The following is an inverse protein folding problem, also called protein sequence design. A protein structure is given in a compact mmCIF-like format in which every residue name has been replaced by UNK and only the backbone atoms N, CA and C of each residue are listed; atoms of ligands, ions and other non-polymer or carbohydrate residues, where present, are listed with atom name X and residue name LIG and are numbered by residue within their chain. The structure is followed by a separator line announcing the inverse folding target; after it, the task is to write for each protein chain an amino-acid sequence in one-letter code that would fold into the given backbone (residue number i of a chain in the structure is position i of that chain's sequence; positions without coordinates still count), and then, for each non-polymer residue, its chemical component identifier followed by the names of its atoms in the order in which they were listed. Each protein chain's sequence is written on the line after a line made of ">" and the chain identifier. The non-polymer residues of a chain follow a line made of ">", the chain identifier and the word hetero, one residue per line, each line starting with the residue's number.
data_IF_650694497742
#
_entry.id   IF_650694497742
#
_cell.length_a   1.000
_cell.length_b   1.000
_cell.length_c   1.000
_cell.angle_alpha   90.00
_cell.angle_beta   90.00
_cell.angle_gamma   90.00
#
_symmetry.space_group_name_H-M   'P 1'
#
loop_
_entity.id
_entity.type
_entity.pdbx_description
1 polymer ?
#
# COMPACT_ATOMS: atom_id res chain seq x y z
N UNK A 1 -14.31 0.79 9.50
CA UNK A 1 -15.18 0.03 8.44
C UNK A 1 -16.94 -0.15 10.28
N UNK A 2 -17.79 -0.32 9.47
CA UNK A 2 -19.10 -0.66 10.35
C UNK A 2 -18.99 -1.24 11.68
N UNK A 3 -18.43 -2.24 11.06
CA UNK A 3 -18.66 -3.51 11.87
C UNK A 3 -17.37 -3.86 13.11
N UNK A 4 -16.34 -2.70 12.71
CA UNK A 4 -15.48 -2.84 13.82
C UNK A 4 -14.08 -3.29 13.19
N UNK A 5 -12.95 -3.03 13.36
CA UNK A 5 -11.31 -4.00 13.56
C UNK A 5 -10.46 -4.14 14.82
N UNK A 6 -9.58 -4.94 14.78
CA UNK A 6 -9.16 -4.77 16.42
C UNK A 6 -7.50 -5.86 15.74
N UNK A 7 -6.82 -5.93 16.36
CA UNK A 7 -5.45 -6.66 16.52
C UNK A 7 -5.87 -7.93 17.57
N UNK A 8 -6.08 -8.86 17.14
CA UNK A 8 -6.30 -10.09 17.86
C UNK A 8 -5.00 -10.95 17.76
N UNK A 9 -4.50 -10.66 19.05
CA UNK A 9 -3.10 -11.37 19.45
C UNK A 9 -3.24 -13.49 19.92
N UNK A 10 -4.71 -13.47 20.57
CA UNK A 10 -5.02 -14.60 21.00
C UNK A 10 -5.43 -15.53 19.49
N UNK A 11 -5.77 -14.93 18.28
CA UNK A 11 -5.94 -15.42 16.82
C UNK A 11 -4.33 -16.35 16.61
N UNK A 12 -3.40 -16.00 17.04
CA UNK A 12 -2.00 -16.80 16.93
C UNK A 12 -1.76 -17.56 17.39
N UNK A 13 -2.51 -18.17 18.27
CA UNK A 13 -2.45 -19.22 18.99
C UNK A 13 -3.50 -20.22 18.76
N UNK A 14 -3.26 -21.65 18.69
CA UNK A 14 -4.21 -22.62 18.16
C UNK A 14 -5.73 -22.93 19.05
N UNK A 15 -5.60 -22.44 20.08
CA UNK A 15 -6.72 -22.19 21.39
C UNK A 15 -7.03 -20.78 20.49
N UNK A 16 -6.82 -20.08 20.55
CA UNK A 16 -7.51 -19.21 19.97
C UNK A 16 -8.40 -19.14 18.72
N UNK A 17 -7.51 -20.05 17.60
CA UNK A 17 -8.03 -20.64 16.62
C UNK A 17 -9.19 -21.94 16.63
N UNK A 18 -9.32 -22.21 17.51
CA UNK A 18 -10.48 -23.27 18.08
C UNK A 18 -11.03 -22.83 18.62
N UNK A 19 -11.56 -21.79 19.69
CA UNK A 19 -12.53 -21.11 19.58
C UNK A 19 -13.04 -20.40 18.68
N UNK A 20 -12.23 -19.63 17.76
CA UNK A 20 -13.05 -19.19 16.48
C UNK A 20 -14.17 -20.41 15.87
N UNK A 21 -13.08 -21.23 15.36
CA UNK A 21 -14.04 -22.30 14.87
C UNK A 21 -15.12 -23.29 15.26
N UNK A 22 -14.96 -23.13 16.91
CA UNK A 22 -16.08 -23.32 17.58
C UNK A 22 -17.11 -22.65 17.30
N UNK A 23 -17.09 -21.14 17.65
CA UNK A 23 -18.19 -20.21 17.22
C UNK A 23 -18.48 -20.12 15.88
N UNK A 24 -17.50 -20.51 14.94
CA UNK A 24 -18.39 -20.37 13.24
C UNK A 24 -19.39 -21.87 13.84
N UNK A 25 -19.06 -23.02 13.90
CA UNK A 25 -19.57 -24.22 13.59
C UNK A 25 -21.22 -24.37 14.65
N UNK A 26 -21.13 -23.51 15.64
CA UNK A 26 -22.26 -23.15 16.38
C UNK A 26 -23.37 -22.88 15.71
N UNK A 27 -22.92 -21.52 14.70
CA UNK A 27 -23.67 -21.04 14.10
C UNK A 27 -24.15 -21.51 12.84
N UNK A 28 -23.33 -22.60 12.30
CA UNK A 28 -23.50 -23.49 11.04
C UNK A 28 -23.04 -22.36 9.66
N UNK A 29 -21.65 -21.89 10.22
CA UNK A 29 -20.85 -21.10 9.10
C UNK A 29 -19.92 -21.73 8.73
N UNK A 30 -20.07 -22.50 7.32
CA UNK A 30 -18.81 -22.76 6.63
C UNK A 30 -18.11 -21.71 5.98
N UNK A 31 -18.45 -20.68 5.64
CA UNK A 31 -17.58 -19.78 4.95
C UNK A 31 -17.24 -18.31 5.33
N UNK A 32 -16.21 -17.74 5.10
CA UNK A 32 -15.63 -16.67 5.92
C UNK A 32 -14.94 -16.03 4.15
N UNK A 33 -15.45 -14.42 4.46
CA UNK A 33 -15.20 -13.64 3.95
C UNK A 33 -14.17 -12.48 4.52
N UNK A 34 -12.46 -12.38 4.18
CA UNK A 34 -11.83 -11.79 4.94
C UNK A 34 -11.32 -10.59 4.17
N UNK A 35 -11.56 -9.31 4.82
CA UNK A 35 -11.25 -8.45 4.36
C UNK A 35 -10.13 -7.29 5.46
N UNK A 36 -8.85 -7.27 4.66
CA UNK A 36 -7.71 -6.63 5.27
C UNK A 36 -6.60 -6.48 4.49
N UNK A 37 -5.39 -6.34 5.28
CA UNK A 37 -3.85 -6.22 4.90
C UNK A 37 -3.73 -7.46 4.98
N UNK A 38 -2.45 -7.62 4.27
CA UNK A 38 -1.52 -8.69 4.28
C UNK A 38 -1.56 -9.86 5.90
N UNK A 39 -1.29 -9.17 6.50
CA UNK A 39 -1.35 -9.83 8.42
C UNK A 39 -2.73 -10.70 8.70
N UNK A 40 -3.79 -10.20 8.12
CA UNK A 40 -4.99 -10.59 7.76
C UNK A 40 -5.60 -12.14 7.00
N UNK A 41 -5.28 -11.52 6.00
CA UNK A 41 -4.90 -12.58 5.16
C UNK A 41 -4.19 -13.58 4.93
N UNK A 42 -3.09 -13.29 5.66
CA UNK A 42 -2.20 -14.74 6.15
C UNK A 42 -2.64 -15.17 7.25
N UNK A 43 -3.38 -14.56 8.02
CA UNK A 43 -3.91 -15.31 9.43
C UNK A 43 -5.04 -16.13 8.74
N UNK A 44 -5.82 -15.61 8.26
CA UNK A 44 -6.88 -16.41 7.28
C UNK A 44 -6.68 -17.66 6.63
N UNK A 45 -5.24 -17.88 5.62
CA UNK A 45 -5.04 -18.79 5.16
C UNK A 45 -4.72 -19.81 5.74
N UNK A 46 -3.76 -19.31 7.47
CA UNK A 46 -3.34 -20.42 8.11
C UNK A 46 -4.81 -20.91 8.80
N UNK A 47 -5.35 -19.83 8.87
CA UNK A 47 -6.56 -20.92 9.88
C UNK A 47 -7.55 -21.27 8.95
N UNK A 48 -7.44 -21.95 7.58
CA UNK A 48 -7.96 -22.80 6.80
C UNK A 48 -7.16 -23.87 6.79
N UNK A 49 -5.72 -23.64 6.75
CA UNK A 49 -5.17 -24.67 6.74
C UNK A 49 -5.00 -26.13 8.02
N UNK A 50 -5.39 -25.22 8.91
CA UNK A 50 -5.06 -25.38 10.49
C UNK A 50 -6.98 -26.08 10.77
N UNK A 51 -7.48 -25.93 9.86
CA UNK A 51 -9.20 -26.64 9.79
C UNK A 51 -9.79 -27.79 10.35
N UNK A 52 -9.00 -28.86 9.52
CA UNK A 52 -9.48 -30.02 9.68
C UNK A 52 -8.93 -30.48 11.15
N UNK A 53 -7.61 -30.18 11.21
CA UNK A 53 -7.15 -30.26 12.68
C UNK A 53 -7.90 -29.98 14.21
N UNK A 54 -8.55 -28.67 13.48
CA UNK A 54 -9.50 -28.40 14.24
C UNK A 54 -10.61 -28.73 14.42
N UNK A 55 -10.94 -29.69 13.65
CA UNK A 55 -12.70 -30.21 14.07
C UNK A 55 -12.18 -31.49 14.18
N UNK A 56 -11.44 -32.03 14.42
CA UNK A 56 -11.07 -33.58 15.21
C UNK A 56 -10.93 -33.73 16.92
N UNK A 57 -11.05 -32.19 17.57
CA UNK A 57 -10.91 -31.39 18.61
C UNK A 57 -12.55 -31.21 18.82
N UNK A 58 -13.36 -31.10 18.01
CA UNK A 58 -14.96 -30.76 17.59
C UNK A 58 -16.06 -31.16 17.16
N UNK A 59 -16.92 -31.64 17.69
CA UNK A 59 -17.90 -32.83 17.42
C UNK A 59 -18.55 -32.10 16.16
N UNK A 60 -18.45 -32.74 14.66
CA UNK A 60 -18.77 -31.89 13.62
C UNK A 60 -20.29 -32.14 12.89
N UNK A 61 -20.42 -31.10 12.28
CA UNK A 61 -21.45 -31.24 10.70
C UNK A 61 -20.85 -31.38 9.85
N UNK A 62 -19.94 -29.97 10.02
CA UNK A 62 -19.21 -29.21 8.55
C UNK A 62 -17.74 -29.99 7.75
N UNK A 63 -16.92 -30.38 7.38
CA UNK A 63 -15.94 -31.05 6.58
C UNK A 63 -14.99 -29.94 6.20
N UNK A 64 -15.48 -28.95 5.68
CA UNK A 64 -14.42 -27.92 4.91
C UNK A 64 -15.02 -26.52 5.36
N UNK A 65 -13.88 -25.95 5.15
CA UNK A 65 -14.20 -23.89 5.49
C UNK A 65 -13.91 -23.13 3.96
N UNK A 66 -14.32 -22.62 3.45
CA UNK A 66 -14.65 -21.60 2.35
C UNK A 66 -13.93 -20.15 3.11
N UNK A 67 -12.34 -19.73 2.07
CA UNK A 67 -12.02 -18.87 2.59
C UNK A 67 -12.10 -17.95 1.75
N UNK A 68 -12.39 -16.45 1.68
CA UNK A 68 -11.96 -15.69 0.43
C UNK A 68 -11.46 -14.12 0.77
N UNK A 69 -10.90 -13.98 0.58
CA UNK A 69 -9.63 -13.18 1.18
C UNK A 69 -9.86 -11.36 -0.25
N UNK A 70 -10.48 -10.65 0.49
CA UNK A 70 -10.13 -8.92 -0.08
C UNK A 70 -9.02 -7.91 0.10
N UNK A 71 -8.29 -7.34 -0.36
CA UNK A 71 -7.27 -6.88 0.22
C UNK A 71 -7.96 -5.08 0.49
N UNK A 72 -7.87 -4.85 1.82
CA UNK A 72 -8.24 -3.87 2.30
C UNK A 72 -7.17 -2.94 2.88
N UNK A 73 -6.20 -2.12 1.97
CA UNK A 73 -4.85 -1.43 2.38
C UNK A 73 -5.09 -0.60 1.97
N UNK A 74 -4.42 0.69 2.84
CA UNK A 74 -4.34 2.26 1.95
C UNK A 74 -3.40 2.20 1.27
N UNK A 75 -1.67 1.26 1.78
CA UNK A 75 -0.39 0.68 1.34
C UNK A 75 -0.68 0.65 0.09
N UNK A 76 -1.46 0.35 -0.21
CA UNK A 76 -1.47 -0.49 -2.32
C UNK A 76 -0.09 -1.48 -2.15
N UNK A 77 0.19 -2.45 -0.90
CA UNK A 77 1.40 -3.30 -1.00
C UNK A 77 1.31 -4.75 -0.82
N UNK A 78 -0.30 -5.23 -1.35
CA UNK A 78 -0.35 -6.31 -1.76
C UNK A 78 0.19 -6.59 -3.01
N UNK A 79 0.62 -7.92 -3.64
CA UNK A 79 1.47 -8.04 -4.96
C UNK A 79 0.01 -9.17 -5.47
N UNK A 80 0.63 -8.60 -6.71
CA UNK A 80 -0.36 -9.48 -7.65
C UNK A 80 -2.30 -8.99 -7.92
N UNK A 81 -2.28 -7.86 -7.23
CA UNK A 81 -3.56 -6.78 -7.49
C UNK A 81 -3.13 -5.52 -8.43
N UNK A 82 -3.40 -4.67 -9.01
CA UNK A 82 -2.68 -3.55 -9.95
C UNK A 82 -3.34 -2.50 -8.02
N UNK A 83 -4.31 -2.27 -7.37
CA UNK A 83 -4.88 -1.70 -6.39
C UNK A 83 -5.37 -2.37 -5.41
N UNK A 84 -5.09 -1.68 -4.60
CA UNK A 84 -6.42 -1.96 -3.19
C UNK A 84 -7.29 -1.48 -2.12
N UNK A 85 -7.98 -1.95 -1.88
CA UNK A 85 -9.69 -1.12 -1.22
C UNK A 85 -8.81 0.04 -0.55
N UNK A 86 -9.40 1.23 -0.83
CA UNK A 86 -8.77 1.98 0.16
C UNK A 86 -7.33 3.22 -0.22
N UNK A 87 -6.87 2.72 -1.56
CA UNK A 87 -5.66 3.31 -1.81
C UNK A 87 -5.91 4.56 -2.49
N UNK A 88 -6.79 4.68 -3.43
CA UNK A 88 -7.17 5.73 -3.89
C UNK A 88 -7.71 6.80 -3.54
N UNK A 89 -8.43 6.55 -2.09
CA UNK A 89 -9.08 7.45 -1.25
C UNK A 89 -7.77 8.25 -0.07
N UNK A 90 -6.76 6.93 0.03
CA UNK A 90 -5.72 7.54 0.74
C UNK A 90 -5.13 8.66 -0.29
N UNK A 91 -4.79 8.48 -1.59
CA UNK A 91 -4.24 9.30 -2.20
C UNK A 91 -5.02 10.32 -2.02
N UNK A 92 -6.11 11.05 -2.36
CA UNK A 92 -6.85 12.09 -2.67
C UNK A 92 -6.61 13.00 -0.82
N UNK A 93 -6.57 12.14 0.30
CA UNK A 93 -6.12 13.19 1.61
C UNK A 93 -4.73 13.83 1.34
N UNK A 94 -3.64 12.78 0.65
CA UNK A 94 -2.51 13.23 0.82
C UNK A 94 -2.63 14.59 -0.36
N UNK A 95 -3.44 14.24 -1.63
CA UNK A 95 -3.10 15.45 -2.42
C UNK A 95 -4.01 16.73 -2.04
N UNK A 96 -5.29 16.46 -1.03
CA UNK A 96 -5.86 17.47 -0.53
C UNK A 96 -5.31 18.29 0.59
N UNK A 97 -4.22 17.60 1.38
CA UNK A 97 -3.13 18.39 2.35
C UNK A 97 -2.21 18.84 1.38
N UNK A 98 -1.42 18.02 0.53
CA UNK A 98 -0.37 19.10 -0.01
C UNK A 98 -0.82 20.54 -0.91
N UNK A 99 -2.01 20.53 -1.39
CA UNK A 99 -2.67 21.90 -2.08
C UNK A 99 -3.34 22.57 -1.11
N UNK A 100 -3.51 22.08 0.40
CA UNK A 100 -3.72 23.27 1.28
C UNK A 100 -2.58 23.62 1.86
N UNK A 101 -0.84 23.05 1.66
CA UNK A 101 0.16 23.48 2.33
C UNK A 101 0.43 24.45 1.04
N UNK A 102 0.19 23.95 0.05
CA UNK A 102 1.13 24.43 -1.67
C UNK A 102 0.16 26.01 -1.71
N UNK A 103 -0.95 26.08 -1.11
CA UNK A 103 -1.62 27.72 -1.12
C UNK A 103 -0.19 28.77 0.21
N UNK A 104 -0.54 27.87 0.97
CA UNK A 104 0.65 28.96 2.47
C UNK A 104 2.16 28.69 1.59
N UNK A 105 2.55 27.81 1.23
CA UNK A 105 4.08 27.37 0.54
C UNK A 105 4.51 29.26 -0.33
N UNK A 106 3.76 28.94 -0.87
CA UNK A 106 4.14 29.96 -2.27
C UNK A 106 3.93 31.16 -2.15
N UNK A 107 3.17 31.39 -0.58
CA UNK A 107 3.18 33.01 0.13
C UNK A 107 4.21 33.44 0.94
N UNK A 108 5.27 32.45 1.51
CA UNK A 108 6.32 32.54 2.13
C UNK A 108 7.58 32.11 1.87
N UNK A 109 7.80 31.52 0.34
CA UNK A 109 8.94 31.03 -0.34
C UNK A 109 9.36 29.98 0.32
N UNK A 110 8.69 29.64 1.19
CA UNK A 110 9.18 28.06 1.81
C UNK A 110 8.88 26.57 1.37
N UNK A 111 10.01 25.53 2.52
CA UNK A 111 10.02 24.41 1.80
C UNK A 111 9.30 23.49 2.62
N UNK A 112 8.62 22.26 2.17
CA UNK A 112 7.85 21.43 3.16
C UNK A 112 8.48 19.86 2.85
N UNK A 113 8.26 19.48 4.05
CA UNK A 113 8.26 18.19 4.17
C UNK A 113 6.96 17.21 4.21
N UNK A 114 6.46 16.45 4.03
CA UNK A 114 5.56 15.63 3.78
C UNK A 114 5.57 13.91 3.90
N UNK A 115 5.06 13.93 5.49
CA UNK A 115 5.30 12.67 5.58
C UNK A 115 3.99 11.40 5.40
N UNK A 116 4.51 10.97 4.17
CA UNK A 116 3.29 9.68 3.68
C UNK A 116 3.11 8.53 4.02
N UNK A 117 2.56 7.30 3.77
CA UNK A 117 2.75 5.89 3.95
C UNK A 117 3.43 4.94 3.10
N UNK A 118 4.76 4.57 2.73
CA UNK A 118 5.21 3.23 2.02
C UNK A 118 5.85 4.55 0.84
N UNK A 119 7.03 3.72 0.45
CA UNK A 119 8.09 4.42 -0.93
C UNK A 119 8.88 5.45 -0.75
N UNK A 120 10.02 5.22 -1.47
CA UNK A 120 11.58 5.16 -1.45
C UNK A 120 12.12 6.74 -1.90
N UNK A 121 13.21 7.41 -1.24
CA UNK A 121 13.38 8.67 -1.54
C UNK A 121 14.90 8.95 -2.06
N UNK A 122 15.23 9.93 -2.97
CA UNK A 122 16.46 10.58 -3.22
C UNK A 122 16.15 11.72 -3.60
N UNK A 123 17.23 12.51 -2.90
CA UNK A 123 17.77 14.10 -3.37
C UNK A 123 19.18 14.06 -3.97
N UNK A 124 18.61 14.94 -4.75
CA UNK A 124 20.28 15.50 -5.76
C UNK A 124 20.40 16.54 -5.42
N UNK A 125 21.91 17.21 -4.94
CA UNK A 125 22.10 18.48 -4.87
C UNK A 125 22.48 19.25 -6.33
N UNK A 126 21.87 20.47 -6.58
CA UNK A 126 21.93 21.19 -7.42
C UNK A 126 21.14 21.97 -8.25
N UNK A 127 19.29 21.98 -7.65
CA UNK A 127 18.76 22.64 -8.50
C UNK A 127 18.17 23.92 -8.11
N UNK A 128 18.10 24.96 -8.77
CA UNK A 128 17.98 26.32 -8.57
C UNK A 128 16.51 26.42 -7.83
N UNK A 129 16.85 27.17 -6.61
CA UNK A 129 15.56 27.16 -5.54
C UNK A 129 14.10 27.69 -6.13
N UNK A 130 13.27 27.27 -6.53
CA UNK A 130 11.81 27.69 -6.45
C UNK A 130 10.99 27.83 -5.87
N UNK A 131 10.40 28.97 -6.04
CA UNK A 131 9.58 29.71 -4.71
C UNK A 131 8.64 28.68 -3.90
N UNK A 132 8.44 27.95 -4.32
CA UNK A 132 8.13 26.52 -3.41
C UNK A 132 8.68 25.17 -4.06
N UNK A 133 9.11 24.22 -2.93
CA UNK A 133 9.56 23.20 -2.69
C UNK A 133 8.80 22.21 -1.42
N UNK A 134 7.99 21.57 -2.19
CA UNK A 134 7.59 20.13 -1.46
C UNK A 134 7.81 18.94 -1.51
N UNK A 135 8.36 18.08 -0.34
CA UNK A 135 9.29 16.93 -0.94
C UNK A 135 8.63 15.67 0.53
N UNK A 136 7.85 14.76 -0.64
CA UNK A 136 7.06 13.72 0.00
C UNK A 136 7.74 12.85 0.50
N UNK A 137 7.78 12.30 1.63
CA UNK A 137 8.52 11.30 2.19
C UNK A 137 7.97 10.12 2.92
N UNK A 138 8.51 9.15 2.56
CA UNK A 138 6.94 7.92 3.62
C UNK A 138 7.66 6.78 4.25
N UNK A 139 6.74 6.62 5.30
CA UNK A 139 7.21 5.92 6.86
C UNK A 139 8.84 4.99 6.61
N UNK A 140 8.53 4.41 5.45
CA UNK A 140 9.35 3.07 4.97
C UNK A 140 10.34 3.48 4.52
N UNK A 141 10.95 4.76 4.38
CA UNK A 141 12.12 5.11 3.46
C UNK A 141 13.06 4.75 4.33
N UNK A 142 13.94 4.48 3.19
CA UNK A 142 15.29 3.75 3.04
C UNK A 142 16.16 3.90 2.34
N UNK A 143 17.34 4.15 2.69
CA UNK A 143 19.06 4.44 2.08
C UNK A 143 19.19 2.56 1.26
N UNK A 144 19.95 3.04 0.71
CA UNK A 144 20.84 1.52 -0.46
C UNK A 144 21.44 0.63 0.88
N UNK A 145 21.59 1.05 2.55
CA UNK A 145 21.96 0.47 3.27
C UNK A 145 21.16 0.14 4.59
N UNK A 146 19.74 0.32 3.75
CA UNK A 146 18.79 -0.15 4.49
C UNK A 146 18.37 0.99 5.60
N UNK A 147 19.05 1.62 5.53
CA UNK A 147 19.15 2.80 7.03
C UNK A 147 17.79 3.84 6.88
N UNK A 148 16.95 4.28 7.88
CA UNK A 148 15.72 4.64 7.85
C UNK A 148 15.98 5.84 7.30
N UNK A 149 15.40 6.93 6.67
CA UNK A 149 15.30 8.07 6.09
C UNK A 149 14.21 8.80 7.14
N UNK A 150 14.28 9.75 7.92
CA UNK A 150 13.56 10.12 8.76
C UNK A 150 13.73 11.80 8.05
N UNK A 151 12.23 12.26 8.27
CA UNK A 151 11.72 13.62 7.82
C UNK A 151 13.03 14.72 8.49
N UNK A 152 13.07 14.69 9.51
CA UNK A 152 14.25 15.58 10.07
C UNK A 152 15.17 15.89 9.37
N UNK A 153 15.75 14.52 8.82
CA UNK A 153 17.25 14.60 8.23
C UNK A 153 16.82 15.38 6.90
N UNK A 154 15.82 14.99 5.95
CA UNK A 154 15.72 15.84 5.11
C UNK A 154 15.62 17.53 5.18
N UNK A 155 14.83 18.02 6.56
CA UNK A 155 14.77 19.34 7.12
C UNK A 155 15.89 19.50 7.13
N UNK A 156 16.95 19.27 7.94
CA UNK A 156 18.58 19.47 7.82
C UNK A 156 19.29 19.83 6.74
N UNK A 157 18.84 18.98 5.45
CA UNK A 157 19.94 19.07 4.59
C UNK A 157 19.27 20.33 3.78
N UNK A 158 17.84 20.84 3.55
CA UNK A 158 16.94 21.61 2.97
C UNK A 158 17.53 23.21 4.09
N UNK A 159 17.49 23.26 5.07
CA UNK A 159 17.46 23.97 6.16
C UNK A 159 19.34 24.49 5.99
N UNK A 160 20.19 23.64 5.71
CA UNK A 160 21.41 23.56 5.11
C UNK A 160 21.61 25.05 3.98
N UNK A 161 20.60 24.25 2.77
CA UNK A 161 20.77 24.63 1.46
C UNK A 161 19.64 26.23 1.33
N UNK A 162 19.47 26.85 2.88
CA UNK A 162 18.80 28.22 3.14
C UNK A 162 17.63 28.04 2.93
N UNK A 163 17.00 27.20 3.03
CA UNK A 163 15.26 27.05 2.82
C UNK A 163 14.66 27.18 4.17
N UNK A 164 13.60 27.51 4.76
CA UNK A 164 12.66 27.78 5.70
C UNK A 164 12.19 26.41 5.46
N UNK A 165 12.43 25.66 6.26
CA UNK A 165 11.40 24.29 6.16
C UNK A 165 10.62 23.93 7.13
N UNK A 166 9.43 23.08 6.70
CA UNK A 166 8.70 22.76 7.86
C UNK A 166 8.75 21.41 7.51
N UNK A 167 8.16 20.66 8.84
CA UNK A 167 7.62 19.08 8.35
C UNK A 167 6.15 18.77 8.89
N UNK A 168 5.62 18.09 7.83
CA UNK A 168 4.10 17.86 8.26
C UNK A 168 3.95 16.35 8.02
N UNK A 169 3.47 15.91 9.18
CA UNK A 169 3.03 14.11 9.36
C UNK A 169 1.67 14.30 9.17
N UNK A 170 1.00 13.53 8.03
CA UNK A 170 -0.69 13.02 8.13
C UNK A 170 -1.55 12.54 8.70
N UNK A 171 0.02 11.40 8.97
CA UNK A 171 -0.86 10.39 9.87
C UNK A 171 -1.93 9.89 10.05
N UNK A 172 -2.97 9.43 10.79
CA UNK A 172 -4.39 8.87 10.72
C UNK A 172 -5.21 9.50 9.36
N UNK A 173 -5.45 10.78 9.51
CA UNK A 173 -5.77 11.86 7.84
C UNK A 173 -6.05 10.70 7.30
N UNK A 174 -5.18 9.92 6.28
CA UNK A 174 -5.13 9.15 5.14
C UNK A 174 -5.51 7.76 5.11
N UNK A 175 -6.32 7.51 6.42
CA UNK A 175 -7.08 6.32 6.49
C UNK A 175 -8.22 6.84 7.10
N UNK A 176 -8.88 8.31 6.70
CA UNK A 176 -10.17 8.88 7.65
C UNK A 176 -10.76 8.97 6.29
N UNK A 177 -12.28 9.57 6.56
CA UNK A 177 -12.80 10.08 5.65
C UNK A 177 -13.84 8.93 4.66
N UNK A 178 -15.02 9.99 3.88
CA UNK A 178 -15.33 8.73 2.79
C UNK A 178 -14.71 8.46 1.73
N UNK A 179 -15.30 7.20 1.80
CA UNK A 179 -14.38 6.50 -0.07
C UNK A 179 -14.87 7.58 -1.05
N UNK A 180 -13.45 7.47 -1.73
CA UNK A 180 -13.53 8.33 -3.64
C UNK A 180 -14.51 7.42 -4.30
N UNK A 181 -15.19 8.07 -4.89
CA UNK A 181 -15.87 7.01 -6.34
C UNK A 181 -14.83 5.38 -6.80
N UNK A 182 -13.82 5.60 -6.72
CA UNK A 182 -13.18 3.87 -7.39
C UNK A 182 -13.31 3.30 -6.22
N UNK A 183 -12.97 3.72 -4.94
CA UNK A 183 -13.02 2.89 -3.85
C UNK A 183 -14.39 2.07 -3.41
N UNK A 184 -15.27 2.93 -3.76
CA UNK A 184 -16.66 2.27 -3.66
C UNK A 184 -16.85 1.46 -4.49
N UNK A 185 -16.21 1.58 -5.80
CA UNK A 185 -16.87 0.74 -6.86
C UNK A 185 -16.37 -0.08 -7.07
N UNK A 186 -14.93 -0.28 -7.14
CA UNK A 186 -13.97 -1.15 -6.64
C UNK A 186 -14.45 -2.17 -5.68
N UNK A 187 -14.98 -1.54 -4.34
CA UNK A 187 -15.29 -2.80 -2.78
C UNK A 187 -16.56 -3.20 -3.44
N UNK A 188 -17.42 -2.70 -4.15
CA UNK A 188 -18.48 -3.12 -4.47
C UNK A 188 -18.66 -4.59 -5.21
N UNK A 189 -17.36 -4.24 -6.49
CA UNK A 189 -17.22 -5.14 -7.41
C UNK A 189 -16.40 -6.80 -7.23
N UNK A 190 -15.95 -6.10 -5.99
CA UNK A 190 -15.17 -7.02 -5.22
C UNK A 190 -15.79 -7.64 -4.55
N UNK A 191 -16.42 -7.58 -3.70
CA UNK A 191 -17.68 -7.78 -2.81
C UNK A 191 -18.37 -8.80 -3.59
N UNK A 192 -18.93 -8.29 -4.84
CA UNK A 192 -19.99 -9.50 -5.55
C UNK A 192 -18.64 -10.43 -5.81
N UNK A 193 -17.97 -10.55 -6.64
CA UNK A 193 -17.32 -11.67 -6.91
C UNK A 193 -16.74 -12.24 -5.77
N UNK A 194 -16.44 -11.79 -4.48
CA UNK A 194 -15.88 -12.98 -3.38
C UNK A 194 -17.65 -13.17 -2.71
N UNK A 195 -18.53 -12.99 -2.73
CA UNK A 195 -19.61 -14.17 -2.65
C UNK A 195 -20.11 -15.09 -3.82
N UNK A 196 -19.44 -14.66 -4.86
CA UNK A 196 -19.45 -15.61 -6.38
C UNK A 196 -18.34 -16.78 -5.97
N UNK A 197 -17.31 -16.55 -5.41
CA UNK A 197 -15.96 -17.15 -5.32
C UNK A 197 -16.49 -18.11 -4.14
N UNK A 198 -17.33 -17.65 -3.13
CA UNK A 198 -17.79 -18.37 -2.28
C UNK A 198 -18.90 -19.22 -2.92
N UNK A 199 -19.60 -19.07 -3.46
CA UNK A 199 -21.06 -19.69 -3.96
C UNK A 199 -20.20 -21.22 -4.83
N UNK A 200 -19.29 -20.47 -5.68
CA UNK A 200 -18.65 -21.83 -6.77
C UNK A 200 -17.61 -22.45 -6.15
N UNK A 201 -17.10 -22.06 -4.47
CA UNK A 201 -15.96 -22.93 -4.03
C UNK A 201 -16.34 -24.79 -4.07
N UNK A 202 -15.72 -25.50 -4.00
CA UNK A 202 -15.56 -26.69 -3.87
C UNK A 202 -14.00 -27.03 -2.59
N UNK A 203 -14.53 -27.68 -2.08
CA UNK A 203 -13.11 -28.38 -1.48
C UNK A 203 -11.58 -28.53 -1.75
N UNK A 204 -11.71 -28.33 -2.52
CA UNK A 204 -10.44 -28.79 -3.24
C UNK A 204 -9.96 -26.97 -3.81
N UNK A 205 -11.22 -26.17 -4.33
CA UNK A 205 -10.73 -25.20 -4.93
C UNK A 205 -9.24 -24.27 -3.39
N UNK A 206 -8.40 -23.59 -3.94
CA UNK A 206 -7.49 -22.75 -3.06
C UNK A 206 -8.24 -21.79 -2.70
N UNK A 207 -8.12 -21.24 -1.48
CA UNK A 207 -8.31 -20.11 -0.98
C UNK A 207 -7.99 -18.60 -1.78
N UNK A 208 -9.11 -18.45 -2.39
CA UNK A 208 -9.00 -16.50 -3.54
C UNK A 208 -8.61 -15.81 -2.54
N UNK A 209 -7.81 -14.81 -3.61
CA UNK A 209 -7.67 -13.40 -3.23
C UNK A 209 -8.56 -13.01 -4.45
N UNK A 210 -9.34 -12.22 -4.17
CA UNK A 210 -10.24 -11.09 -5.20
C UNK A 210 -9.80 -10.02 -5.49
N UNK A 211 -9.09 -9.68 -6.60
CA UNK A 211 -8.38 -8.46 -6.87
C UNK A 211 -8.81 -8.01 -8.30
N UNK A 212 -7.65 -6.92 -8.90
CA UNK A 212 -8.35 -6.47 -9.20
C UNK A 212 -6.85 -6.14 -11.00
N UNK A 213 -6.69 -6.65 -11.90
CA UNK A 213 -5.82 -6.70 -12.88
C UNK A 213 -6.34 -6.29 -14.15
N UNK A 214 -5.90 -5.06 -15.11
CA UNK A 214 -6.24 -4.95 -15.86
C UNK A 214 -7.41 -4.50 -16.41
N UNK A 215 -8.07 -3.71 -15.05
CA UNK A 215 -9.04 -3.16 -15.32
C UNK A 215 -10.44 -4.44 -15.32
N UNK A 216 -9.99 -5.08 -14.65
CA UNK A 216 -10.72 -6.58 -14.76
C UNK A 216 -10.57 -7.06 -13.19
N UNK A 217 -11.80 -7.44 -13.04
CA UNK A 217 -11.41 -8.44 -11.28
C UNK A 217 -11.08 -9.67 -11.81
N UNK A 218 -10.24 -10.12 -10.58
CA UNK A 218 -9.64 -11.73 -10.89
C UNK A 218 -9.46 -12.19 -9.48
N UNK A 219 -9.97 -13.27 -9.93
CA UNK A 219 -9.53 -14.22 -8.62
C UNK A 219 -8.10 -14.75 -8.70
N UNK A 220 -7.25 -14.54 -7.54
CA UNK A 220 -5.82 -15.01 -7.16
C UNK A 220 -5.94 -15.94 -6.80
N UNK A 221 -4.87 -16.77 -6.16
CA UNK A 221 -4.33 -17.78 -5.35
C UNK A 221 -3.72 -16.84 -4.14
N UNK A 222 -4.54 -16.67 -2.92
CA UNK A 222 -4.49 -16.11 -1.73
C UNK A 222 -2.55 -16.38 -1.02
N UNK A 223 -2.17 -18.00 -1.52
CA UNK A 223 -1.09 -17.77 -0.80
C UNK A 223 -0.01 -17.40 -2.15
N UNK A 224 -0.11 -17.87 -3.11
CA UNK A 224 0.90 -17.13 -4.23
C UNK A 224 0.87 -15.16 -4.16
N UNK A 225 -0.12 -14.86 -3.44
CA UNK A 225 -0.36 -13.25 -3.52
C UNK A 225 0.65 -12.64 -2.21
N UNK A 226 0.39 -13.49 -1.12
CA UNK A 226 1.28 -13.74 0.52
C UNK A 226 2.39 -14.04 0.16
N UNK A 227 3.30 -15.11 -0.33
CA UNK A 227 4.47 -15.22 -0.86
C UNK A 227 4.60 -14.24 -1.32
N UNK A 228 4.23 -13.83 -2.72
CA UNK A 228 4.88 -12.63 -3.25
C UNK A 228 4.93 -11.20 -2.95
N UNK A 229 4.15 -11.32 -1.56
CA UNK A 229 3.96 -9.80 -0.87
C UNK A 229 5.67 -9.86 -0.29
N UNK A 230 5.45 -10.98 0.35
CA UNK A 230 6.88 -11.30 1.59
C UNK A 230 8.13 -11.75 0.62
N UNK A 231 8.14 -12.04 -0.10
CA UNK A 231 9.25 -11.76 -1.44
C UNK A 231 10.18 -10.18 -1.48
N UNK A 232 8.67 -9.43 -1.82
CA UNK A 232 8.82 -7.90 -1.77
C UNK A 232 10.27 -7.46 -0.60
N UNK A 233 9.59 -7.89 0.48
CA UNK A 233 10.26 -7.68 2.09
C UNK A 233 11.28 -8.02 1.96
N UNK A 234 11.89 -9.31 1.39
CA UNK A 234 13.21 -9.74 1.37
C UNK A 234 14.07 -9.75 0.71
N UNK A 235 13.89 -9.11 -1.01
CA UNK A 235 14.66 -8.56 -1.71
C UNK A 235 15.05 -7.34 -1.08
N UNK A 236 14.29 -6.20 -0.49
CA UNK A 236 14.39 -5.39 0.50
C UNK A 236 15.80 -5.01 1.38
N UNK A 237 15.36 -5.95 1.97
CA UNK A 237 16.20 -6.41 3.17
C UNK A 237 17.69 -7.17 2.96
N UNK A 238 17.69 -8.00 1.86
CA UNK A 238 18.63 -8.28 1.10
C UNK A 238 19.53 -7.56 -0.11
N UNK A 239 18.93 -5.91 0.05
CA UNK A 239 19.26 -4.97 -0.68
C UNK A 239 19.17 -5.15 -2.12
N UNK A 240 18.38 -5.60 -2.86
CA UNK A 240 18.02 -6.36 -4.45
C UNK A 240 17.15 -5.22 -4.68
N UNK A 241 17.31 -4.25 -5.04
CA UNK A 241 16.38 -2.97 -5.11
C UNK A 241 15.43 -3.52 -6.29
N UNK A 242 16.22 -3.71 -7.06
CA UNK A 242 16.24 -3.71 -8.70
C UNK A 242 14.64 -5.81 -8.95
N UNK A 243 15.31 -6.83 -8.53
CA UNK A 243 14.42 -7.49 -7.61
C UNK A 243 13.26 -7.01 -7.32
N UNK A 244 13.18 -6.23 -5.85
CA UNK A 244 12.11 -5.04 -5.53
C UNK A 244 10.90 -4.42 -6.07
N UNK A 245 11.83 -4.00 -6.92
CA UNK A 245 10.56 -3.12 -8.13
C UNK A 245 10.55 -3.71 -9.06
N UNK A 246 11.12 -4.93 -9.50
CA UNK A 246 10.39 -6.16 -10.46
C UNK A 246 9.48 -6.88 -9.88
N UNK A 247 9.43 -7.72 -8.37
CA UNK A 247 8.23 -7.72 -7.89
C UNK A 247 6.78 -6.94 -7.65
N UNK A 248 6.38 -5.72 -7.60
CA UNK A 248 5.62 -4.68 -7.83
C UNK A 248 4.89 -4.88 -9.10
N UNK A 249 3.69 -4.09 -9.06
CA UNK A 249 2.49 -3.99 -10.14
C UNK A 249 3.70 -3.22 -11.37
N UNK A 250 3.20 -3.71 -12.78
CA UNK A 250 4.24 -3.22 -13.88
C UNK A 250 3.76 -1.67 -14.19
N UNK A 251 2.57 -1.54 -13.29
CA UNK A 251 2.40 0.05 -13.21
C UNK A 251 3.04 0.71 -12.53
N UNK A 252 3.76 0.36 -11.35
CA UNK A 252 4.38 0.66 -10.22
C UNK A 252 5.72 1.32 -11.12
N UNK A 253 6.27 0.42 -11.60
CA UNK A 253 8.10 0.51 -12.61
C UNK A 253 7.34 1.78 -13.80
N UNK A 254 6.83 1.73 -14.41
CA UNK A 254 6.76 2.87 -15.38
C UNK A 254 6.28 4.02 -14.78
N UNK A 255 5.19 4.20 -13.94
CA UNK A 255 5.16 5.21 -13.10
C UNK A 255 6.07 5.76 -12.51
N UNK A 256 7.11 5.12 -11.88
CA UNK A 256 7.67 5.72 -11.68
C UNK A 256 9.47 6.25 -12.67
N UNK A 257 9.24 6.13 -13.66
CA UNK A 257 9.96 6.37 -14.57
C UNK A 257 9.50 7.63 -15.65
N UNK A 258 8.10 7.59 -15.52
CA UNK A 258 7.24 8.86 -16.21
C UNK A 258 7.77 9.75 -14.90
N UNK A 259 7.77 9.57 -13.36
CA UNK A 259 8.35 10.66 -12.61
C UNK A 259 9.83 11.35 -12.56
N UNK A 260 10.38 9.84 -12.88
CA UNK A 260 11.80 10.35 -13.19
C UNK A 260 12.17 11.07 -14.26
N UNK A 261 11.83 11.17 -15.84
CA UNK A 261 11.75 11.52 -16.42
C UNK A 261 11.11 13.19 -16.65
N UNK A 262 10.20 13.04 -15.88
CA UNK A 262 9.55 14.44 -15.59
C UNK A 262 9.90 15.14 -14.91
N UNK A 263 11.03 14.87 -13.93
CA UNK A 263 11.76 15.31 -12.94
C UNK A 263 13.28 15.71 -13.62
N UNK A 264 13.37 14.96 -14.52
CA UNK A 264 15.13 15.12 -15.35
C UNK A 264 14.77 16.37 -16.72
N UNK A 265 13.48 16.45 -17.20
CA UNK A 265 12.98 17.61 -17.77
C UNK A 265 13.30 18.27 -17.49
N UNK A 266 12.44 19.26 -16.12
CA UNK A 266 12.75 20.38 -15.30
C UNK A 266 14.16 21.15 -15.10
N UNK A 267 14.83 19.80 -14.86
CA UNK A 267 16.64 20.52 -14.80
C UNK A 267 17.16 21.01 -15.99
N UNK A 268 16.60 20.61 -17.52
CA UNK A 268 17.14 21.05 -18.50
C UNK A 268 16.43 21.78 -19.19
N UNK A 269 15.35 22.78 -18.66
CA UNK A 269 14.61 23.74 -18.77
C UNK A 269 14.71 25.47 -17.80
N UNK A 270 15.37 24.77 -16.90
CA UNK A 270 16.25 25.88 -16.01
C UNK A 270 14.58 26.50 -15.80
N UNK A 271 13.28 26.06 -15.70
CA UNK A 271 12.28 26.86 -15.00
C UNK A 271 11.83 26.81 -13.68
N UNK A 272 11.60 28.03 -12.87
CA UNK A 272 11.48 27.71 -11.60
C UNK A 272 9.84 27.20 -11.23
N UNK A 273 9.27 25.82 -11.47
CA UNK A 273 8.43 25.18 -11.12
C UNK A 273 7.95 24.65 -10.13
N UNK A 274 6.55 24.40 -9.58
CA UNK A 274 6.08 23.26 -8.83
C UNK A 274 6.45 22.01 -8.92
N UNK A 275 6.66 21.21 -8.37
CA UNK A 275 6.48 19.46 -8.54
C UNK A 275 5.32 19.17 -8.83
N UNK A 276 4.59 19.35 -9.72
CA UNK A 276 3.42 18.95 -10.20
C UNK A 276 3.28 18.72 -11.14
N UNK A 277 3.15 17.30 -11.88
CA UNK A 277 2.66 16.90 -12.84
C UNK A 277 1.58 17.54 -13.55
N UNK A 278 1.42 18.44 -14.04
CA UNK A 278 -0.14 19.07 -14.43
C UNK A 278 -0.23 18.71 -16.13
N UNK A 279 -0.33 17.92 -16.80
CA UNK A 279 -1.47 18.57 -18.47
C UNK A 279 -2.37 17.63 -18.59
N UNK A 280 -3.48 18.11 -18.37
CA UNK A 280 -4.57 16.76 -18.58
C UNK A 280 -5.45 16.47 -18.05
N UNK A 281 -6.54 16.52 -17.73
CA UNK A 281 -7.23 15.58 -16.99
C UNK A 281 -7.80 14.45 -17.74
N UNK A 282 -8.51 13.41 -16.97
CA UNK A 282 -8.54 13.31 -15.42
C UNK A 282 -8.36 11.72 -14.88
N UNK A 283 -7.64 11.60 -13.45
CA UNK A 283 -7.21 10.57 -12.49
C UNK A 283 -5.90 10.88 -12.15
N UNK A 284 -5.81 11.58 -11.15
CA UNK A 284 -4.48 11.73 -9.76
C UNK A 284 -3.18 10.80 -10.52
N UNK A 285 -2.46 11.29 -10.51
CA UNK A 285 -0.94 9.73 -10.37
C UNK A 285 0.32 10.93 -9.77
N UNK A 286 0.53 11.10 -8.50
CA UNK A 286 0.75 11.31 -7.84
C UNK A 286 1.70 9.78 -7.27
N UNK A 287 2.41 9.79 -7.68
CA UNK A 287 3.93 8.77 -6.82
C UNK A 287 4.78 9.23 -6.95
N UNK A 288 5.89 8.59 -6.17
CA UNK A 288 7.29 9.41 -5.63
C UNK A 288 7.75 8.37 -4.85
N UNK A 289 8.81 7.42 -5.48
CA UNK A 289 10.37 8.10 -5.82
C UNK A 289 10.95 7.16 -6.23
N UNK A 290 12.52 7.82 -6.42
CA UNK A 290 13.51 7.01 -7.39
C UNK A 290 14.58 6.27 -5.98
N UNK A 291 14.76 5.25 -6.27
CA UNK A 291 16.20 4.34 -6.19
C UNK A 291 16.85 3.80 -7.08
N UNK A 292 18.10 4.25 -7.68
CA UNK A 292 19.44 3.65 -7.90
C UNK A 292 20.82 4.80 -7.81
N UNK A 293 21.81 4.09 -7.59
CA UNK A 293 23.34 4.63 -8.01
C UNK A 293 23.61 5.75 -7.60
N UNK A 294 24.40 5.77 -6.36
CA UNK A 294 25.76 6.55 -6.14
C UNK A 294 26.87 5.28 -6.18
N UNK A 295 27.39 5.24 -7.41
CA UNK A 295 28.67 4.45 -7.57
C UNK A 295 29.65 5.29 -6.76
N UNK A 296 30.46 4.69 -6.32
CA UNK A 296 31.55 5.19 -5.42
C UNK A 296 32.72 4.98 -6.25
N UNK A 297 33.71 6.58 -5.73
CA UNK A 297 34.62 6.73 -7.38
C UNK A 297 35.03 7.09 -8.58
N UNK A 298 35.36 8.18 -8.56
CA UNK A 298 36.67 8.83 -8.77
C UNK A 298 36.60 10.23 -8.52
#
# INVERSE_FOLDING_TARGET
>A
TVIGTARCTSFRTREGRLKAAYNLIINGIDALVVIGGDGSLTGANLFRSDWPGLLEELVEPFSHLTVVGLVGSIDNDMSLTDITIGAVTSLHRVCEAVDSIAATAMSHSRAFVVEYADSVYRLRPGKPVSRMTIVIVCEGAIDCNVQPIKSERIKDVLVKMGLDTRVTTLGHVQRGGTPCFFDRYLATVQGVQAVEAVLSATPTTPSPMIGMCENKITSIDLMKAVETTHAVAKAVEAKDFDLAMELRDPEFASTYEANQAMNMCCLLMREPTCVFGCLGSPILRLLVLSAMRLTSSS
#
